data_IF_514484682973
#
_entry.id   IF_514484682973
#
_cell.length_a   1.000
_cell.length_b   1.000
_cell.length_c   1.000
_cell.angle_alpha   90.00
_cell.angle_beta   90.00
_cell.angle_gamma   90.00
#
_symmetry.space_group_name_H-M   'P 1'
#
loop_
_entity.id
_entity.type
_entity.pdbx_description
1 polymer ?
#
# COMPACT_ATOMS: atom_id res chain seq x y z
N UNK A 1 25.47 12.38 -4.18
CA UNK A 1 24.40 12.34 -4.13
C UNK A 1 23.75 12.96 -2.93
N UNK A 2 23.22 14.19 -2.53
CA UNK A 2 22.32 14.78 -1.22
C UNK A 2 21.56 13.88 -0.66
N UNK A 3 21.53 13.97 1.21
CA UNK A 3 20.59 12.86 1.80
C UNK A 3 19.12 13.19 1.10
N UNK A 4 18.51 14.08 0.73
CA UNK A 4 17.06 13.92 -0.34
C UNK A 4 17.08 12.39 -0.97
N UNK A 5 18.24 12.18 -2.04
CA UNK A 5 18.24 10.81 -2.80
C UNK A 5 17.51 9.89 -2.06
N UNK A 6 18.38 9.62 -0.76
CA UNK A 6 18.31 8.24 -0.12
C UNK A 6 16.92 8.41 0.98
N UNK A 7 16.44 9.80 1.23
CA UNK A 7 15.51 9.62 1.92
C UNK A 7 13.96 9.40 0.89
N UNK A 8 13.82 9.81 -0.50
CA UNK A 8 12.89 8.89 -1.15
C UNK A 8 13.39 7.86 -1.31
N UNK A 9 14.60 7.39 -2.09
CA UNK A 9 14.31 5.76 -1.90
C UNK A 9 14.31 5.01 -0.98
N UNK A 10 14.42 5.58 0.67
CA UNK A 10 13.91 4.49 1.57
C UNK A 10 12.12 4.48 1.83
N UNK A 11 11.54 5.94 1.52
CA UNK A 11 10.32 6.28 1.39
C UNK A 11 9.66 5.00 0.23
N UNK A 12 9.91 5.46 -0.95
CA UNK A 12 9.35 3.82 -2.22
C UNK A 12 9.50 2.72 -1.28
N UNK A 13 11.21 2.45 -0.84
CA UNK A 13 10.99 1.01 -0.12
C UNK A 13 10.17 0.81 0.84
N UNK A 14 9.67 1.60 1.62
CA UNK A 14 8.79 1.69 2.68
C UNK A 14 7.90 1.02 2.39
N UNK A 15 6.82 1.78 1.22
CA UNK A 15 5.57 1.35 0.39
C UNK A 15 5.69 0.24 -0.41
N UNK A 16 6.58 -0.07 -0.95
CA UNK A 16 6.55 -1.34 -1.10
C UNK A 16 6.65 -2.45 -0.21
N UNK A 17 7.46 -2.54 0.79
CA UNK A 17 7.17 -3.19 2.03
C UNK A 17 5.82 -3.48 2.40
N UNK A 18 5.19 -1.99 2.66
CA UNK A 18 4.00 -1.79 3.45
C UNK A 18 2.79 -2.15 2.59
N UNK A 19 2.80 -2.82 0.67
CA UNK A 19 1.97 -3.16 -0.24
C UNK A 19 2.16 -4.31 0.09
N UNK A 20 3.50 -5.52 -0.06
CA UNK A 20 3.73 -6.37 0.17
C UNK A 20 2.78 -7.21 1.52
N UNK A 21 3.38 -6.25 2.73
CA UNK A 21 3.07 -7.04 3.91
C UNK A 21 1.37 -7.07 3.87
N UNK A 22 0.53 -5.86 3.36
CA UNK A 22 -0.86 -6.17 3.11
C UNK A 22 -1.33 -7.02 2.76
N UNK A 23 -0.54 -7.37 1.14
CA UNK A 23 -1.11 -8.29 0.37
C UNK A 23 -1.21 -9.57 1.07
N UNK A 24 -0.06 -10.24 2.17
CA UNK A 24 0.06 -11.21 2.55
C UNK A 24 -1.01 -11.37 3.76
N UNK A 25 -0.71 -10.33 4.64
CA UNK A 25 -1.95 -10.25 6.19
C UNK A 25 -3.13 -9.80 5.84
N UNK A 26 -3.57 -9.78 5.17
CA UNK A 26 -5.06 -9.23 4.66
C UNK A 26 -6.44 -9.97 4.77
N UNK A 27 -6.15 -10.97 5.21
CA UNK A 27 -7.06 -12.47 5.94
C UNK A 27 -8.04 -12.28 6.85
N UNK A 28 -6.97 -10.77 7.81
CA UNK A 28 -7.86 -10.49 9.60
C UNK A 28 -7.75 -9.38 9.39
N UNK A 29 -8.26 -8.70 10.37
CA UNK A 29 -8.16 -7.42 10.75
C UNK A 29 -7.15 -7.38 11.77
N UNK A 30 -6.79 -8.04 12.57
CA UNK A 30 -5.69 -8.40 13.32
C UNK A 30 -4.48 -8.45 12.22
N UNK A 31 -4.51 -9.52 11.27
CA UNK A 31 -3.36 -9.78 10.45
C UNK A 31 -2.99 -8.25 9.59
N UNK A 32 -4.16 -6.93 9.27
CA UNK A 32 -3.94 -5.64 8.66
C UNK A 32 -3.62 -5.17 9.59
N UNK A 33 -3.74 -5.59 10.61
CA UNK A 33 -3.01 -4.36 12.25
C UNK A 33 -1.50 -4.61 12.53
N UNK A 34 -0.76 -6.32 12.67
CA UNK A 34 0.13 -6.63 12.20
C UNK A 34 0.57 -6.35 11.37
N UNK A 35 0.63 -6.20 9.54
CA UNK A 35 1.04 -5.69 8.32
C UNK A 35 1.53 -4.57 9.07
N UNK A 36 0.49 -3.21 9.47
CA UNK A 36 0.77 -2.08 9.20
C UNK A 36 2.36 -1.54 10.46
N UNK A 37 2.03 -2.73 11.24
CA UNK A 37 2.82 -2.48 12.63
C UNK A 37 4.16 -3.15 12.05
N UNK A 38 4.32 -4.09 11.34
CA UNK A 38 5.69 -5.03 10.76
C UNK A 38 5.97 -4.01 9.47
N UNK A 39 5.27 -2.67 8.69
CA UNK A 39 5.49 -2.69 7.57
C UNK A 39 6.54 -0.85 8.33
N UNK A 40 5.55 -0.40 9.25
CA UNK A 40 6.26 0.47 9.72
C UNK A 40 7.63 0.26 10.68
N UNK A 41 7.66 -1.14 10.95
CA UNK A 41 9.05 -0.97 11.81
C UNK A 41 9.91 -1.32 10.65
N UNK A 42 9.51 -2.07 9.17
CA UNK A 42 10.65 -2.94 8.01
C UNK A 42 11.14 -1.52 7.62
N UNK A 43 10.53 -0.68 6.87
CA UNK A 43 10.65 0.99 6.73
C UNK A 43 11.63 1.29 7.20
N UNK A 44 10.97 1.62 9.04
CA UNK A 44 12.36 2.35 9.75
C UNK A 44 13.58 1.59 9.88
N UNK A 45 13.62 0.43 9.95
CA UNK A 45 14.58 -0.56 9.58
C UNK A 45 15.55 -0.60 8.61
N UNK A 46 14.96 -0.38 7.00
CA UNK A 46 15.70 0.00 5.95
C UNK A 46 16.05 1.34 6.05
N UNK A 47 15.66 2.16 6.65
CA UNK A 47 15.80 3.55 6.58
C UNK A 47 17.01 3.82 7.77
N UNK A 48 17.27 2.98 8.96
CA UNK A 48 18.29 2.78 9.44
C UNK A 48 19.80 2.25 8.99
N UNK A 49 19.31 1.17 8.43
CA UNK A 49 20.51 0.37 7.38
C UNK A 49 21.43 1.11 6.52
N UNK A 50 20.48 2.27 5.95
CA UNK A 50 20.83 2.79 5.09
C UNK A 50 21.45 4.47 5.28
N UNK A 51 21.41 5.06 6.58
CA UNK A 51 21.97 6.39 6.77
C UNK A 51 21.24 6.60 7.96
N UNK A 52 20.72 7.87 8.36
CA UNK A 52 20.35 8.61 9.15
C UNK A 52 18.84 8.69 10.25
N UNK A 53 18.39 9.41 10.91
CA UNK A 53 17.15 9.76 11.11
C UNK A 53 16.23 9.67 10.09
N UNK A 54 16.61 10.63 9.29
CA UNK A 54 15.88 11.26 8.08
C UNK A 54 15.19 10.13 7.61
N UNK A 55 16.46 8.91 6.62
CA UNK A 55 15.71 8.20 5.71
C UNK A 55 15.27 7.06 6.91
N UNK A 56 15.41 7.11 8.24
CA UNK A 56 14.23 6.18 8.94
C UNK A 56 12.77 6.41 9.09
N UNK A 57 12.84 7.98 9.09
CA UNK A 57 11.12 8.33 8.78
C UNK A 57 10.94 8.35 8.06
N UNK A 58 11.45 8.70 6.46
CA UNK A 58 10.74 7.74 5.22
C UNK A 58 10.89 7.22 5.06
N UNK A 59 11.32 5.96 5.57
CA UNK A 59 10.87 4.61 5.60
C UNK A 59 10.28 4.03 6.14
N UNK A 60 9.79 4.43 7.13
CA UNK A 60 8.74 4.10 8.51
C UNK A 60 7.21 4.89 7.47
N UNK A 61 7.38 5.82 7.25
CA UNK A 61 6.20 6.75 6.77
C UNK A 61 5.37 6.02 5.60
N UNK A 62 6.67 5.73 4.29
CA UNK A 62 6.44 4.89 3.70
C UNK A 62 5.50 3.67 3.71
N UNK A 63 6.20 2.70 4.74
CA UNK A 63 5.64 1.54 5.29
C UNK A 63 4.54 1.67 5.17
N UNK A 64 4.16 2.59 6.22
CA UNK A 64 2.47 3.11 6.88
C UNK A 64 1.23 3.72 5.49
N UNK A 65 2.20 4.41 4.47
CA UNK A 65 1.16 4.71 3.61
C UNK A 65 0.91 3.75 2.51
N UNK A 66 1.75 2.73 2.71
CA UNK A 66 1.82 1.54 1.13
C UNK A 66 1.05 0.74 1.92
N UNK A 67 1.02 0.19 3.36
CA UNK A 67 0.39 -0.75 3.78
C UNK A 67 -1.44 -0.38 4.02
N UNK A 68 -1.48 1.06 4.55
CA UNK A 68 -3.01 1.63 4.55
C UNK A 68 -3.16 1.28 2.66
N UNK A 69 -3.08 2.10 1.91
CA UNK A 69 -3.27 2.40 0.64
C UNK A 69 -3.87 0.76 0.13
N UNK A 70 -2.80 -0.08 0.23
CA UNK A 70 -3.07 -1.86 -0.50
C UNK A 70 -4.14 -2.29 0.29
N UNK A 71 -4.31 -2.12 1.66
CA UNK A 71 -4.86 -3.03 2.56
C UNK A 71 -5.98 -2.71 2.41
N UNK A 72 -7.19 -1.75 1.53
CA UNK A 72 -8.37 -1.29 1.18
C UNK A 72 -8.59 -2.45 0.17
N UNK A 73 -7.62 -2.47 -1.24
CA UNK A 73 -7.55 -3.14 -2.24
C UNK A 73 -7.38 -4.85 -2.11
N UNK A 74 -6.73 -4.92 -0.69
CA UNK A 74 -6.61 -6.01 -0.59
C UNK A 74 -7.61 -6.70 -0.53
N UNK A 75 -8.81 -5.89 0.74
CA UNK A 75 -9.47 -6.59 1.50
C UNK A 75 -11.11 -6.78 0.93
N UNK A 76 -11.23 -5.51 -0.30
CA UNK A 76 -11.57 -5.22 -1.03
C UNK A 76 -12.34 -6.72 -2.44
N UNK A 77 -10.74 -7.31 -2.52
CA UNK A 77 -10.99 -8.33 -3.38
C UNK A 77 -10.81 -9.57 -2.79
N UNK A 78 -10.68 -9.96 -1.59
CA UNK A 78 -11.15 -11.40 -1.06
C UNK A 78 -12.56 -11.19 -0.50
N UNK A 79 -12.96 -9.82 -0.36
CA UNK A 79 -14.22 -9.86 0.02
C UNK A 79 -15.27 -10.34 -0.91
N UNK A 80 -14.53 -9.97 -2.61
CA UNK A 80 -15.22 -10.32 -3.16
C UNK A 80 -15.38 -11.60 -4.02
N UNK A 81 -14.88 -12.60 -3.27
CA UNK A 81 -14.06 -14.24 -3.49
C UNK A 81 -13.25 -13.97 -4.16
N UNK A 82 -12.16 -13.27 -4.50
CA UNK A 82 -10.78 -13.32 -4.98
C UNK A 82 -10.07 -14.38 -3.76
N UNK A 83 -9.26 -14.99 -4.64
CA UNK A 83 -8.03 -16.06 -3.93
C UNK A 83 -7.02 -15.66 -3.12
N UNK A 84 -6.83 -15.93 -1.68
CA UNK A 84 -5.83 -16.03 -1.18
C UNK A 84 -4.55 -15.40 -1.95
N UNK A 85 -4.27 -16.75 -2.45
CA UNK A 85 -2.82 -16.57 -3.20
C UNK A 85 -2.40 -16.32 -4.59
N UNK A 86 -3.44 -15.54 -4.94
CA UNK A 86 -3.45 -14.95 -6.11
C UNK A 86 -3.48 -13.72 -5.99
N UNK A 87 -4.06 -13.21 -5.03
CA UNK A 87 -4.18 -12.11 -4.63
C UNK A 87 -2.78 -11.42 -4.24
N UNK A 88 -1.91 -12.32 -3.29
CA UNK A 88 -0.93 -12.06 -2.81
C UNK A 88 0.37 -12.31 -3.79
N UNK A 89 0.29 -12.84 -5.18
CA UNK A 89 1.07 -12.51 -5.53
C UNK A 89 1.02 -11.47 -6.94
N UNK A 90 0.12 -11.23 -7.50
CA UNK A 90 -0.33 -10.30 -8.28
C UNK A 90 0.25 -8.81 -7.33
N UNK A 91 -0.31 -8.91 -5.65
CA UNK A 91 0.03 -7.39 -4.90
C UNK A 91 1.43 -7.29 -4.85
N UNK A 92 1.93 -8.61 -4.63
CA UNK A 92 3.34 -9.58 -4.59
C UNK A 92 4.56 -8.63 -5.86
N UNK A 93 3.94 -8.72 -6.85
CA UNK A 93 4.57 -8.42 -8.18
C UNK A 93 4.32 -6.46 -8.32
N UNK A 94 3.15 -6.48 -7.95
CA UNK A 94 3.03 -4.61 -8.09
C UNK A 94 4.14 -3.86 -6.34
N UNK A 95 4.23 -5.18 -5.60
CA UNK A 95 4.85 -4.15 -4.86
C UNK A 95 6.67 -3.98 -5.51
N UNK A 96 6.64 -5.03 -5.72
CA UNK A 96 8.33 -5.12 -6.40
C UNK A 96 8.63 -4.14 -7.87
N UNK A 97 7.46 -4.06 -8.53
CA UNK A 97 7.87 -2.52 -9.32
C UNK A 97 7.60 -1.70 -8.92
N UNK A 98 6.82 -1.47 -7.88
CA UNK A 98 7.13 -0.14 -7.12
C UNK A 98 8.39 0.29 -6.12
N UNK A 99 8.85 -0.55 -5.64
CA UNK A 99 10.15 -1.20 -5.52
C UNK A 99 11.29 -0.56 -5.99
N UNK A 100 10.99 -0.98 -7.71
CA UNK A 100 12.20 -0.91 -8.26
C UNK A 100 11.82 0.43 -9.06
N UNK A 101 10.77 0.74 -9.27
CA UNK A 101 10.78 2.02 -9.62
C UNK A 101 11.17 3.64 -8.37
N UNK A 102 11.21 3.29 -6.77
CA UNK A 102 11.77 3.43 -5.98
C UNK A 102 12.68 4.24 -5.80
N UNK A 103 13.92 3.33 -7.19
CA UNK A 103 15.22 4.02 -7.47
C UNK A 103 15.67 5.06 -8.16
N UNK A 104 14.33 5.65 -8.47
CA UNK A 104 14.12 6.55 -9.47
C UNK A 104 13.12 7.59 -7.99
N UNK A 105 14.12 8.83 -7.80
CA UNK A 105 13.63 9.27 -6.38
C UNK A 105 12.72 10.38 -6.59
N UNK A 106 12.85 11.56 -7.99
CA UNK A 106 11.17 11.85 -8.07
C UNK A 106 9.59 10.93 -7.87
N UNK A 107 10.36 9.71 -8.36
CA UNK A 107 8.90 8.76 -8.53
C UNK A 107 8.37 8.40 -6.73
N UNK A 108 9.05 8.20 -5.75
CA UNK A 108 9.17 7.56 -4.60
C UNK A 108 8.13 8.54 -4.46
N UNK A 109 8.09 10.01 -4.22
CA UNK A 109 7.34 11.17 -3.56
C UNK A 109 6.12 10.97 -4.58
N UNK A 110 5.57 11.21 -5.84
CA UNK A 110 4.87 10.41 -6.60
C UNK A 110 4.09 9.23 -5.95
N UNK A 111 4.29 8.43 -5.40
CA UNK A 111 3.92 7.17 -5.35
C UNK A 111 3.15 7.64 -3.67
N UNK A 112 3.63 7.97 -2.84
CA UNK A 112 3.55 8.48 -1.30
C UNK A 112 2.06 9.47 -1.66
N UNK A 113 1.71 10.67 -2.79
CA UNK A 113 0.52 10.85 -3.19
C UNK A 113 -0.17 10.33 -3.99
N UNK A 114 0.16 9.14 -4.87
CA UNK A 114 -0.79 8.83 -5.82
C UNK A 114 -1.24 7.97 -5.28
N UNK A 115 -0.61 6.75 -4.39
CA UNK A 115 -1.75 5.86 -4.06
C UNK A 115 -2.64 5.79 -2.50
N UNK A 116 -2.81 7.21 -2.35
CA UNK A 116 -4.16 7.31 -1.50
C UNK A 116 -4.56 8.51 -2.53
N UNK A 117 -4.20 8.71 -3.25
CA UNK A 117 -5.08 10.28 -4.08
C UNK A 117 -5.92 8.78 -4.82
N UNK A 118 -5.50 7.63 -5.48
CA UNK A 118 -6.10 6.53 -6.27
C UNK A 118 -7.18 5.79 -5.22
N UNK A 119 -7.07 5.93 -3.67
CA UNK A 119 -7.79 5.50 -3.00
C UNK A 119 -9.10 5.49 -2.92
N UNK A 120 -8.73 6.85 -2.94
CA UNK A 120 -9.90 7.91 -2.34
C UNK A 120 -10.88 8.28 -3.49
N UNK A 121 -9.84 8.15 -4.93
CA UNK A 121 -10.96 8.43 -6.53
C UNK A 121 -12.30 7.39 -6.64
N UNK A 122 -11.06 5.78 -6.23
CA UNK A 122 -12.22 5.06 -6.19
C UNK A 122 -13.79 4.85 -5.24
N UNK A 123 -13.38 5.36 -4.37
CA UNK A 123 -14.54 5.86 -2.99
C UNK A 123 -15.65 6.69 -4.26
N UNK A 124 -15.73 7.34 -4.99
CA UNK A 124 -16.63 7.88 -5.19
C UNK A 124 -17.15 7.09 -6.24
N UNK A 125 -16.72 6.16 -6.85
CA UNK A 125 -17.91 5.07 -7.60
C UNK A 125 -18.52 3.81 -7.19
N UNK A 126 -18.67 3.95 -5.65
CA UNK A 126 -19.23 2.89 -5.33
C UNK A 126 -20.52 3.32 -4.87
N UNK A 127 -21.07 4.45 -5.05
CA UNK A 127 -21.84 4.65 -4.44
C UNK A 127 -23.41 4.63 -5.43
N UNK A 128 -23.43 4.20 -7.00
CA UNK A 128 -24.35 4.35 -7.90
C UNK A 128 -25.15 2.56 -7.29
N UNK A 129 -24.41 1.77 -7.16
CA UNK A 129 -25.57 0.24 -7.52
C UNK A 129 -26.58 -0.06 -6.78
N UNK A 130 -27.26 0.83 -6.29
CA UNK A 130 -28.60 0.37 -5.40
C UNK A 130 -29.88 1.28 -6.16
N UNK A 131 -29.56 2.17 -6.98
CA UNK A 131 -30.89 2.89 -7.31
C UNK A 131 -32.21 2.26 -8.50
N UNK A 132 -30.98 1.09 -9.03
CA UNK A 132 -31.83 0.65 -10.04
C UNK A 132 -32.67 -1.12 -9.64
N UNK A 133 -32.47 -1.56 -8.34
CA UNK A 133 -32.75 -3.07 -8.35
C UNK A 133 -34.39 -2.90 -7.60
N UNK A 134 -34.72 -1.56 -7.16
CA UNK A 134 -35.98 -1.54 -6.23
C UNK A 134 -37.56 -1.54 -7.28
N UNK A 135 -36.98 -1.16 -8.74
CA UNK A 135 -38.01 -1.46 -9.92
C UNK A 135 -38.49 -2.90 -9.93
N UNK A 136 -37.51 -4.05 -9.67
CA UNK A 136 -37.07 -5.37 -10.14
C UNK A 136 -38.12 -6.24 -8.49
N UNK A 137 -38.07 -5.50 -6.95
CA UNK A 137 -38.86 -6.63 -6.31
C UNK A 137 -40.53 -6.17 -6.25
N UNK A 138 -41.19 -5.47 -7.65
CA UNK A 138 -42.18 -5.30 -7.62
C UNK A 138 -42.85 -6.06 -8.34
N UNK A 139 -42.87 -7.41 -8.62
CA UNK A 139 -44.22 -8.31 -8.97
C UNK A 139 -44.63 -9.32 -8.10
#
# INVERSE_FOLDING_TARGET
>A
MGSWYWIGVCAGLGVGVGVLLAGLLAGTRAGLAAGLVLAVGAGILIGLAVGQWDESVGGGVGGALGSIGSARLVSGTLRRGGSRFGTAVFVGLAALVLAAIAWIPIVGFLEAVLVPALAARLRGRAAERYAGLRSLAKD
#
